data_IF_311734084989
#
_entry.id   IF_311734084989
#
_cell.length_a   1.000
_cell.length_b   1.000
_cell.length_c   1.000
_cell.angle_alpha   90.00
_cell.angle_beta   90.00
_cell.angle_gamma   90.00
#
_symmetry.space_group_name_H-M   'P 1'
#
loop_
_entity.id
_entity.type
_entity.pdbx_description
1 polymer ?
#
# COMPACT_ATOMS: atom_id res chain seq x y z
N UNK A 1 13.43 -0.53 0.67
CA UNK A 1 13.09 0.67 2.02
C UNK A 1 14.92 0.82 2.48
N UNK A 2 14.92 0.28 3.47
CA UNK A 2 16.47 0.57 4.38
C UNK A 2 17.38 0.79 3.50
N UNK A 3 17.83 -0.02 2.57
CA UNK A 3 19.36 -0.06 1.08
C UNK A 3 18.55 0.82 0.83
N UNK A 4 17.99 1.56 0.38
CA UNK A 4 17.80 2.68 -1.00
C UNK A 4 17.81 3.99 0.04
N UNK A 5 17.92 3.81 1.18
CA UNK A 5 17.70 4.89 2.54
C UNK A 5 19.19 5.10 2.69
N UNK A 6 20.35 4.15 2.44
CA UNK A 6 21.62 4.20 2.69
C UNK A 6 22.16 4.41 1.48
N UNK A 7 21.61 3.77 0.11
CA UNK A 7 22.45 4.13 -1.07
C UNK A 7 22.83 5.61 -1.37
N UNK A 8 21.70 6.44 -0.65
CA UNK A 8 22.37 8.45 -0.69
C UNK A 8 22.97 8.65 0.07
N UNK A 9 23.04 8.18 1.25
CA UNK A 9 23.93 9.00 2.30
C UNK A 9 23.11 9.46 3.05
N UNK A 10 22.27 9.92 3.15
CA UNK A 10 20.84 10.86 3.89
C UNK A 10 19.51 9.92 3.59
N UNK A 11 19.07 8.92 4.50
CA UNK A 11 18.13 8.40 3.98
C UNK A 11 17.00 8.46 5.15
N UNK A 12 15.58 8.44 5.26
CA UNK A 12 14.86 8.11 6.64
C UNK A 12 13.78 7.01 6.45
N UNK A 13 13.62 6.45 7.22
CA UNK A 13 12.35 5.38 7.52
C UNK A 13 11.74 5.36 8.48
N UNK A 14 10.26 5.79 8.33
CA UNK A 14 9.17 6.15 9.43
C UNK A 14 8.64 4.81 9.17
N UNK A 15 7.98 4.30 10.65
CA UNK A 15 7.67 3.39 10.80
C UNK A 15 6.67 3.62 11.62
N UNK A 16 5.03 3.80 10.83
CA UNK A 16 4.07 4.03 11.78
C UNK A 16 3.12 2.52 12.28
N UNK A 17 3.01 2.62 13.22
CA UNK A 17 2.37 1.63 13.75
C UNK A 17 0.93 1.53 13.56
N UNK A 18 0.13 1.58 12.33
CA UNK A 18 -0.93 1.46 11.96
C UNK A 18 -0.87 0.22 11.11
N UNK A 19 -1.00 -1.08 11.76
CA UNK A 19 -1.09 -2.42 11.00
C UNK A 19 -2.90 -2.59 10.26
N UNK A 20 -2.92 -3.25 9.65
CA UNK A 20 -4.52 -3.31 9.19
C UNK A 20 -5.01 -2.26 8.21
N UNK A 21 -4.22 -0.82 7.92
CA UNK A 21 -4.88 0.08 7.92
C UNK A 21 -5.61 0.46 8.83
N UNK A 22 -5.02 0.70 10.75
CA UNK A 22 -5.40 1.19 11.27
C UNK A 22 -6.36 0.36 11.93
N UNK A 23 -7.44 -0.94 11.17
CA UNK A 23 -7.98 -1.43 11.85
C UNK A 23 -7.76 -3.11 12.76
N UNK A 24 -6.12 -3.05 12.96
CA UNK A 24 -5.36 -4.01 13.64
C UNK A 24 -4.92 -5.46 13.16
N UNK A 25 -4.41 -6.25 14.17
CA UNK A 25 -3.72 -7.35 13.26
C UNK A 25 -4.90 -8.53 13.45
N UNK A 26 -5.71 -8.39 14.26
CA UNK A 26 -6.92 -9.41 14.30
C UNK A 26 -7.98 -9.32 13.07
N UNK A 27 -8.50 -7.78 12.82
CA UNK A 27 -9.06 -7.60 11.64
C UNK A 27 -8.89 -7.74 10.40
N UNK A 28 -7.43 -8.35 10.27
CA UNK A 28 -6.65 -8.32 9.04
C UNK A 28 -6.73 -9.54 8.95
N UNK A 29 -5.99 -10.31 9.34
CA UNK A 29 -6.40 -11.98 9.78
C UNK A 29 -8.21 -12.19 9.27
N UNK A 30 -9.09 -11.47 10.02
CA UNK A 30 -10.20 -11.78 9.44
C UNK A 30 -10.81 -11.97 7.69
N UNK A 31 -9.67 -10.62 7.80
CA UNK A 31 -9.91 -10.67 6.18
C UNK A 31 -8.97 -11.38 5.17
N UNK A 32 -8.09 -11.62 5.55
CA UNK A 32 -7.30 -12.41 4.79
C UNK A 32 -8.02 -14.04 4.55
N UNK A 33 -8.36 -14.53 5.84
CA UNK A 33 -9.01 -15.67 6.16
C UNK A 33 -10.31 -15.81 4.88
N UNK A 34 -11.19 -14.60 4.91
CA UNK A 34 -12.73 -14.30 4.24
C UNK A 34 -12.46 -14.37 3.00
N UNK A 35 -10.72 -13.67 2.07
CA UNK A 35 -10.44 -13.74 1.40
C UNK A 35 -9.86 -14.99 0.73
N UNK A 36 -8.90 -15.60 1.15
CA UNK A 36 -8.66 -16.97 0.79
C UNK A 36 -9.66 -18.08 0.86
N UNK A 37 -10.76 -17.89 1.84
CA UNK A 37 -11.84 -19.41 1.71
C UNK A 37 -12.92 -18.58 0.18
N UNK A 38 -12.89 -17.59 -0.20
CA UNK A 38 -13.74 -16.82 -1.30
C UNK A 38 -12.78 -17.09 -2.32
N UNK A 39 -13.70 -16.17 -3.72
CA UNK A 39 -12.59 -15.91 -4.71
C UNK A 39 -11.56 -14.63 -4.01
N UNK A 40 -10.69 -14.94 -4.02
CA UNK A 40 -9.85 -13.92 -3.94
C UNK A 40 -8.85 -13.54 -4.98
N UNK A 41 -10.31 -12.58 -5.69
CA UNK A 41 -10.24 -11.48 -6.75
C UNK A 41 -9.61 -9.89 -6.65
N UNK A 42 -8.53 -9.48 -7.48
CA UNK A 42 -8.15 -8.01 -7.21
C UNK A 42 -9.42 -7.08 -7.40
N UNK A 43 -10.34 -7.09 -7.89
CA UNK A 43 -11.92 -6.49 -8.43
C UNK A 43 -12.74 -6.05 -6.52
N UNK A 44 -12.33 -7.23 -5.59
CA UNK A 44 -13.27 -7.40 -4.52
C UNK A 44 -12.22 -7.14 -3.31
N UNK A 45 -10.58 -7.20 -3.48
CA UNK A 45 -10.01 -6.96 -2.65
C UNK A 45 -10.76 -5.62 -1.09
N UNK A 46 -11.17 -4.36 -1.76
CA UNK A 46 -11.39 -3.42 -0.72
C UNK A 46 -12.91 -4.07 -0.04
N UNK A 47 -13.56 -4.31 -1.29
CA UNK A 47 -14.86 -4.79 -0.61
C UNK A 47 -15.40 -6.01 0.65
N UNK A 48 -14.40 -6.63 0.15
CA UNK A 48 -13.84 -7.66 2.00
C UNK A 48 -13.46 -7.03 2.81
N UNK A 49 -12.80 -6.03 2.85
CA UNK A 49 -12.24 -5.27 3.86
C UNK A 49 -13.15 -4.60 4.37
N UNK A 50 -14.30 -3.89 3.82
CA UNK A 50 -15.28 -3.11 3.60
C UNK A 50 -16.30 -4.16 4.72
N UNK A 51 -16.89 -5.32 4.16
CA UNK A 51 -17.29 -6.31 4.69
C UNK A 51 -17.36 -6.67 5.95
N UNK A 52 -16.38 -6.71 6.39
CA UNK A 52 -15.72 -7.52 7.83
C UNK A 52 -15.70 -6.05 8.89
N UNK A 53 -14.97 -4.73 8.32
CA UNK A 53 -14.41 -3.80 9.18
C UNK A 53 -15.52 -2.32 8.94
N UNK A 54 -16.45 -2.76 8.10
CA UNK A 54 -17.09 -1.66 7.83
C UNK A 54 -17.07 -0.42 7.35
N UNK A 55 -15.22 -0.15 7.00
CA UNK A 55 -14.90 0.64 6.43
C UNK A 55 -13.51 -0.15 5.36
N UNK A 56 -13.10 0.55 4.42
CA UNK A 56 -12.06 0.76 3.83
C UNK A 56 -10.53 0.54 4.00
N UNK A 57 -10.06 1.58 4.67
CA UNK A 57 -8.81 2.78 5.44
C UNK A 57 -9.44 3.27 7.23
N UNK A 58 -9.08 3.03 7.77
CA UNK A 58 -9.20 3.91 9.26
C UNK A 58 -8.26 4.79 9.60
N UNK A 59 -7.06 4.87 8.42
CA UNK A 59 -5.45 5.71 8.99
C UNK A 59 -5.42 6.59 8.62
N UNK A 60 -5.14 7.68 9.35
CA UNK A 60 -5.50 9.29 9.21
C UNK A 60 -3.94 9.91 8.60
N UNK A 61 -4.01 9.53 7.67
CA UNK A 61 -2.39 10.31 7.31
C UNK A 61 -2.14 11.67 7.29
N UNK A 62 -2.98 12.67 7.07
CA UNK A 62 -2.60 14.28 7.26
C UNK A 62 -1.54 14.03 8.41
N UNK A 63 -1.46 13.60 9.26
CA UNK A 63 -0.70 13.37 10.57
C UNK A 63 0.90 12.85 10.08
N UNK A 64 0.74 12.23 8.76
CA UNK A 64 2.24 11.97 8.70
C UNK A 64 3.51 12.74 8.23
N UNK A 65 3.09 13.55 7.47
CA UNK A 65 4.10 14.85 7.71
C UNK A 65 4.82 15.27 8.96
N UNK A 66 4.07 15.32 9.93
CA UNK A 66 4.37 15.69 11.76
C UNK A 66 5.79 15.62 11.88
N UNK A 67 6.26 14.24 11.76
CA UNK A 67 7.54 13.49 12.01
C UNK A 67 8.83 14.55 11.11
N UNK A 68 7.76 14.27 9.77
CA UNK A 68 8.99 15.48 8.94
C UNK A 68 9.62 16.55 8.76
N UNK A 69 8.55 17.61 9.45
CA UNK A 69 8.41 18.70 10.02
C UNK A 69 9.38 19.03 11.12
N UNK A 70 9.02 17.65 12.50
CA UNK A 70 10.22 17.41 13.33
C UNK A 70 11.79 17.13 13.30
N UNK A 71 11.91 16.08 12.32
CA UNK A 71 13.31 16.47 11.66
C UNK A 71 13.92 17.51 11.05
N UNK A 72 12.94 18.35 10.85
CA UNK A 72 13.36 19.62 10.11
C UNK A 72 13.49 19.65 8.34
N UNK A 73 12.66 18.54 7.92
CA UNK A 73 12.65 17.61 6.58
C UNK A 73 12.29 19.18 5.63
N UNK A 74 12.71 19.62 4.79
CA UNK A 74 12.33 20.61 3.60
C UNK A 74 11.95 20.17 2.35
N UNK A 75 12.13 19.19 1.83
CA UNK A 75 12.05 18.48 0.62
C UNK A 75 12.37 17.21 0.43
N UNK A 76 11.96 16.20 -0.12
CA UNK A 76 12.03 15.21 -0.20
C UNK A 76 12.29 14.71 -1.77
N UNK A 77 13.72 14.36 -2.17
CA UNK A 77 14.40 13.83 -3.14
C UNK A 77 13.53 12.83 -3.74
N UNK A 78 14.23 11.36 -3.20
CA UNK A 78 13.08 10.48 -3.64
C UNK A 78 12.25 9.65 -2.51
N UNK A 79 10.77 9.63 -2.76
CA UNK A 79 9.70 9.21 -2.07
C UNK A 79 9.67 7.83 -2.37
N UNK A 80 9.84 6.51 -1.23
CA UNK A 80 9.65 5.30 -1.94
C UNK A 80 8.04 4.75 -0.99
N UNK A 81 7.29 5.24 -2.02
CA UNK A 81 5.71 5.24 -2.03
C UNK A 81 5.04 4.83 -3.20
N UNK A 82 3.94 4.00 -3.11
CA UNK A 82 3.15 4.54 -4.27
C UNK A 82 1.76 5.19 -3.67
N UNK A 83 1.43 5.44 -2.41
CA UNK A 83 0.18 6.17 -2.12
C UNK A 83 0.08 6.98 -1.95
N UNK A 84 -1.01 7.80 -2.84
CA UNK A 84 -0.91 9.38 -3.29
C UNK A 84 -1.92 9.74 -1.93
N UNK A 85 -2.39 9.41 -0.97
CA UNK A 85 -2.76 9.96 0.18
C UNK A 85 -1.60 10.39 0.97
N UNK A 86 -0.32 9.62 0.91
CA UNK A 86 1.09 9.90 1.39
C UNK A 86 1.23 10.90 1.24
N UNK A 87 1.48 11.27 -0.84
CA UNK A 87 2.38 11.78 -1.16
C UNK A 87 1.64 13.22 -0.93
N UNK A 88 0.12 13.12 -1.34
CA UNK A 88 -0.94 14.62 -1.06
C UNK A 88 -0.39 15.19 0.56
N UNK A 89 -0.92 14.10 1.26
CA UNK A 89 -0.50 14.71 2.44
C UNK A 89 0.61 15.73 3.13
N UNK A 90 2.02 15.05 2.05
CA UNK A 90 2.84 15.55 2.78
C UNK A 90 3.59 16.82 1.51
N UNK A 91 3.51 17.01 0.07
CA UNK A 91 3.15 17.92 -0.48
C UNK A 91 2.43 19.28 -0.15
N UNK A 92 0.78 19.60 0.28
CA UNK A 92 0.22 20.05 0.60
C UNK A 92 0.63 20.78 2.61
N UNK A 93 1.28 20.08 3.06
CA UNK A 93 2.48 20.69 4.17
C UNK A 93 3.80 20.97 3.81
N UNK A 94 3.45 21.93 2.71
CA UNK A 94 5.14 22.31 1.96
C UNK A 94 6.16 21.76 1.66
N UNK A 95 5.93 20.36 1.89
CA UNK A 95 7.57 19.70 1.94
C UNK A 95 7.44 19.28 0.02
N UNK A 96 7.86 19.71 -0.52
CA UNK A 96 8.04 18.87 -1.76
C UNK A 96 8.62 17.32 -2.34
N UNK A 97 8.55 16.78 -3.00
CA UNK A 97 8.42 15.58 -3.56
C UNK A 97 8.83 15.49 -4.96
N UNK A 98 10.30 15.42 -4.58
CA UNK A 98 10.81 15.85 -6.47
C UNK A 98 10.70 14.22 -7.18
N UNK A 99 10.66 12.88 -6.80
CA UNK A 99 10.54 11.41 -7.67
C UNK A 99 10.02 10.78 -6.11
N UNK A 100 8.86 10.09 -7.02
CA UNK A 100 8.27 9.07 -6.53
C UNK A 100 8.62 7.84 -7.30
N UNK A 101 8.85 6.95 -6.34
CA UNK A 101 9.51 5.73 -6.74
C UNK A 101 8.59 4.04 -6.17
N UNK A 102 8.07 3.56 -7.66
CA UNK A 102 6.93 2.45 -7.33
C UNK A 102 7.90 1.36 -6.82
N UNK A 103 7.22 0.67 -5.95
CA UNK A 103 7.98 -0.65 -5.72
C UNK A 103 8.07 -1.76 -7.09
N UNK A 104 9.80 -1.97 -7.28
CA UNK A 104 9.79 -3.05 -8.58
C UNK A 104 9.22 -3.97 -8.58
N UNK A 105 8.91 -4.42 -9.46
CA UNK A 105 7.96 -5.96 -9.95
C UNK A 105 8.74 -7.13 -9.50
N UNK A 106 9.87 -7.48 -9.99
CA UNK A 106 10.40 -8.72 -9.12
C UNK A 106 10.72 -8.35 -8.03
N UNK A 107 10.14 -7.65 -7.02
CA UNK A 107 10.32 -6.93 -5.48
C UNK A 107 8.55 -7.26 -4.69
N UNK A 108 7.82 -7.82 -6.10
CA UNK A 108 6.36 -8.20 -5.69
C UNK A 108 6.25 -9.88 -5.43
N UNK A 109 5.77 -9.96 -4.30
CA UNK A 109 5.61 -11.73 -3.93
C UNK A 109 4.15 -11.67 -5.35
N UNK A 110 4.01 -13.30 -5.41
CA UNK A 110 3.31 -13.62 -6.32
C UNK A 110 1.90 -13.10 -5.59
N UNK A 111 1.42 -13.26 -4.24
CA UNK A 111 0.19 -13.45 -3.45
C UNK A 111 0.06 -12.08 -3.23
N UNK A 112 0.98 -11.29 -3.78
CA UNK A 112 1.10 -9.59 -3.56
C UNK A 112 0.58 -9.23 -4.73
N UNK A 113 0.27 -9.22 -5.66
CA UNK A 113 -0.08 -9.13 -7.20
C UNK A 113 -1.79 -8.58 -6.83
N UNK A 114 -2.02 -9.60 -6.44
CA UNK A 114 -4.00 -9.33 -5.93
C UNK A 114 -4.44 -7.82 -5.33
N UNK A 115 -3.54 -7.59 -4.24
CA UNK A 115 -3.51 -6.19 -3.26
C UNK A 115 -2.87 -5.07 -4.41
N UNK A 116 -1.42 -5.30 -4.66
CA UNK A 116 -1.37 -4.43 -5.65
C UNK A 116 -2.12 -3.94 -7.15
N UNK A 117 -2.65 -4.48 -7.74
CA UNK A 117 -3.37 -4.45 -8.86
C UNK A 117 -4.55 -3.89 -8.53
N UNK A 118 -5.11 -3.81 -7.19
CA UNK A 118 -6.26 -3.71 -7.01
C UNK A 118 -6.17 -2.17 -6.63
N UNK A 119 -4.42 -1.96 -5.51
CA UNK A 119 -4.35 -0.78 -5.06
C UNK A 119 -3.97 0.23 -6.61
N UNK A 120 -3.33 0.27 -7.09
CA UNK A 120 -3.04 0.55 -8.93
C UNK A 120 -4.15 0.78 -9.28
N UNK A 121 -5.24 0.61 -9.67
CA UNK A 121 -6.79 0.74 -9.90
C UNK A 121 -7.53 1.92 -9.15
N UNK A 122 -7.26 1.26 -7.57
CA UNK A 122 -7.98 2.36 -6.29
C UNK A 122 -6.83 4.01 -6.89
N UNK A 123 -6.12 4.01 -7.18
CA UNK A 123 -5.32 5.47 -7.74
C UNK A 123 -3.90 5.11 -6.85
N UNK A 124 -3.43 3.83 -6.64
CA UNK A 124 -1.77 3.76 -6.47
C UNK A 124 -1.15 4.72 -7.51
N UNK A 125 -0.29 5.61 -7.19
CA UNK A 125 1.00 5.97 -8.16
C UNK A 125 1.78 4.32 -8.32
N UNK A 126 1.96 4.64 -10.08
CA UNK A 126 2.84 3.34 -10.40
C UNK A 126 3.46 3.69 -12.07
N UNK A 127 4.63 3.72 -12.44
CA UNK A 127 5.01 3.82 -13.67
C UNK A 127 4.55 2.75 -15.08
N UNK A 128 3.80 1.91 -14.36
CA UNK A 128 3.40 0.46 -15.33
C UNK A 128 1.62 0.76 -15.53
N UNK A 129 1.09 -0.12 -16.33
CA UNK A 129 -0.16 0.15 -16.56
C UNK A 129 -1.37 -0.19 -15.60
N UNK A 130 -1.75 0.56 -15.43
CA UNK A 130 -3.39 0.47 -14.62
C UNK A 130 -4.36 -0.69 -15.53
N UNK A 131 -4.83 -1.74 -15.21
CA UNK A 131 -5.90 -2.18 -15.29
C UNK A 131 -7.41 -2.39 -15.12
N UNK A 132 -8.26 -2.52 -16.61
CA UNK A 132 -9.51 -2.27 -16.09
C UNK A 132 -9.84 -3.13 -15.37
N UNK A 133 -11.18 -2.69 -14.98
CA UNK A 133 -12.25 -3.35 -14.18
C UNK A 133 -12.48 -5.28 -14.57
N UNK A 134 -12.34 -5.38 -15.95
CA UNK A 134 -12.68 -6.57 -15.99
C UNK A 134 -11.08 -7.58 -16.17
N UNK A 135 -9.89 -6.88 -16.61
CA UNK A 135 -8.90 -7.39 -15.87
C UNK A 135 -8.48 -7.51 -14.68
N UNK A 136 -8.77 -6.78 -13.55
CA UNK A 136 -8.59 -7.19 -12.17
C UNK A 136 -9.49 -8.25 -11.67
N UNK A 137 -10.74 -8.49 -12.52
CA UNK A 137 -11.78 -9.46 -12.17
C UNK A 137 -11.38 -11.22 -13.00
N UNK A 138 -9.89 -11.28 -13.36
CA UNK A 138 -8.89 -12.30 -13.70
C UNK A 138 -8.41 -12.39 -13.31
N UNK A 139 -7.79 -10.92 -11.98
CA UNK A 139 -6.31 -11.70 -11.26
C UNK A 139 -7.11 -11.70 -9.99
N UNK A 140 -6.56 -13.28 -10.19
CA UNK A 140 -7.02 -14.29 -8.63
C UNK A 140 -5.20 -14.81 -8.04
N UNK A 141 -5.79 -14.65 -6.55
CA UNK A 141 -5.04 -14.95 -5.50
C UNK A 141 -4.91 -16.53 -5.31
N UNK A 142 -3.60 -17.33 -4.76
CA UNK A 142 -3.38 -18.53 -4.76
C UNK A 142 -4.67 -19.05 -3.41
N UNK A 143 -5.11 -20.48 -3.94
CA UNK A 143 -6.18 -21.29 -3.74
C UNK A 143 -5.45 -21.69 -2.19
N UNK A 144 -7.08 -21.99 -1.61
CA UNK A 144 -6.66 -22.18 -0.35
C UNK A 144 -5.91 -23.97 0.15
N UNK A 145 -6.07 -24.37 -0.95
CA UNK A 145 -5.32 -25.72 -1.23
C UNK A 145 -4.05 -26.10 -1.32
N UNK A 146 -3.57 -24.62 -1.74
CA UNK A 146 -1.61 -24.73 -1.64
C UNK A 146 -1.21 -24.44 -0.26
N UNK A 147 -1.62 -24.62 0.93
CA UNK A 147 -1.34 -24.41 2.43
C UNK A 147 -1.27 -25.20 2.91
N UNK A 148 -1.57 -26.18 3.11
CA UNK A 148 -1.86 -27.70 3.28
C UNK A 148 -0.19 -28.41 3.00
N UNK A 149 0.69 -27.89 2.11
CA UNK A 149 1.73 -28.46 2.13
C UNK A 149 3.35 -28.31 2.95
#
# INVERSE_FOLDING_TARGET
>A
AVKEAQKGGSGVVIYFRKEGRALGEVTKYLVYNARKRGSDKASEYFKRTENIAGVKDMRFQSLMPDILHWLGIKKIDRMLSMSDMKHDAIVEQGIPILERVPIPEHLIPEDGKVEIDAKVHAGYFTTGRVMTLEELGSVQGRPWEDVDH
#
